data_IF_864451072941
#
_entry.id   IF_864451072941
#
_cell.length_a   1.000
_cell.length_b   1.000
_cell.length_c   1.000
_cell.angle_alpha   90.00
_cell.angle_beta   90.00
_cell.angle_gamma   90.00
#
_symmetry.space_group_name_H-M   'P 1'
#
loop_
_entity.id
_entity.type
_entity.pdbx_description
1 polymer ?
#
# COMPACT_ATOMS: atom_id res chain seq x y z
N UNK A 1 11.90 14.88 -27.69
CA UNK A 1 10.64 14.81 -28.19
C UNK A 1 9.90 14.30 -26.89
N UNK A 2 10.12 13.48 -26.26
CA UNK A 2 9.84 12.43 -25.07
C UNK A 2 9.34 13.59 -23.77
N UNK A 3 10.41 14.22 -23.43
CA UNK A 3 10.31 15.25 -22.19
C UNK A 3 9.31 16.31 -22.21
N UNK A 4 9.26 16.66 -23.46
CA UNK A 4 8.23 18.03 -23.76
C UNK A 4 7.08 17.51 -23.87
N UNK A 5 6.13 16.32 -23.82
CA UNK A 5 5.08 16.13 -23.91
C UNK A 5 4.68 15.36 -22.82
N UNK A 6 6.11 15.10 -21.90
CA UNK A 6 5.94 14.48 -20.37
C UNK A 6 5.70 15.71 -19.68
N UNK A 7 5.97 16.65 -19.87
CA UNK A 7 6.14 17.82 -18.81
C UNK A 7 4.59 18.68 -19.41
N UNK A 8 3.75 19.06 -20.58
CA UNK A 8 3.08 18.60 -20.89
C UNK A 8 1.81 18.79 -20.09
N UNK A 9 1.62 17.14 -19.93
CA UNK A 9 0.83 16.28 -19.24
C UNK A 9 0.52 16.56 -17.94
N UNK A 10 1.75 16.34 -17.11
CA UNK A 10 2.02 17.31 -15.96
C UNK A 10 1.21 18.07 -15.87
N UNK A 11 1.70 19.15 -16.00
CA UNK A 11 1.01 20.57 -16.81
C UNK A 11 -0.45 20.10 -16.41
N UNK A 12 -1.13 19.71 -17.54
CA UNK A 12 -2.59 19.38 -17.41
C UNK A 12 -3.09 18.95 -16.14
N UNK A 13 -2.41 17.54 -15.42
CA UNK A 13 -2.32 17.09 -14.72
C UNK A 13 -2.79 18.04 -12.89
N UNK A 14 -1.82 19.09 -12.98
CA UNK A 14 -1.30 20.36 -12.40
C UNK A 14 -2.41 20.63 -12.03
N UNK A 15 -2.83 21.42 -13.35
CA UNK A 15 -4.15 21.87 -13.27
C UNK A 15 -5.47 21.85 -12.79
N UNK A 16 -5.58 20.17 -13.50
CA UNK A 16 -6.99 19.48 -12.66
C UNK A 16 -7.03 19.40 -11.14
N UNK A 17 -5.53 19.19 -10.44
CA UNK A 17 -6.03 19.22 -9.16
C UNK A 17 -5.53 20.71 -8.68
N UNK A 18 -5.63 21.36 -8.84
CA UNK A 18 -5.64 22.84 -8.91
C UNK A 18 -7.18 23.17 -8.79
N UNK A 19 -8.22 22.75 -9.83
CA UNK A 19 -9.54 23.07 -9.77
C UNK A 19 -10.09 22.04 -8.72
N UNK A 20 -9.98 20.90 -9.03
CA UNK A 20 -10.35 19.96 -7.62
C UNK A 20 -10.03 20.45 -5.85
N UNK A 21 -9.14 21.34 -6.05
CA UNK A 21 -8.57 21.61 -4.79
C UNK A 21 -9.47 22.98 -4.43
N UNK A 22 -10.47 23.58 -5.16
CA UNK A 22 -11.28 24.71 -5.01
C UNK A 22 -12.56 23.95 -4.63
N UNK A 23 -12.79 22.54 -4.56
CA UNK A 23 -14.33 22.28 -4.33
C UNK A 23 -14.07 22.34 -2.92
N UNK A 24 -15.34 22.79 -2.21
CA UNK A 24 -15.63 22.93 -0.70
C UNK A 24 -15.41 21.33 0.03
N UNK A 25 -14.60 21.62 0.96
CA UNK A 25 -14.20 20.27 1.86
C UNK A 25 -12.71 19.93 1.43
N UNK A 26 -12.39 20.39 -0.08
CA UNK A 26 -10.59 19.37 -0.49
C UNK A 26 -10.06 20.35 0.11
N UNK A 27 -9.16 20.01 0.59
CA UNK A 27 -7.95 20.82 1.26
C UNK A 27 -6.68 20.53 0.28
N UNK A 28 -6.83 19.82 0.12
CA UNK A 28 -5.54 19.71 -1.31
C UNK A 28 -5.57 18.49 -2.21
N UNK A 29 -4.82 18.31 -2.96
CA UNK A 29 -4.31 17.06 -3.74
C UNK A 29 -3.10 16.45 -3.99
N UNK A 30 -2.57 15.22 -3.90
CA UNK A 30 -1.87 14.87 -4.18
C UNK A 30 -1.70 13.76 -4.70
N UNK A 31 -0.34 13.84 -6.12
CA UNK A 31 -0.32 12.99 -7.18
C UNK A 31 0.26 11.25 -6.06
N UNK A 32 -0.11 10.19 -6.26
CA UNK A 32 -0.03 9.13 -5.92
C UNK A 32 0.55 8.04 -6.75
N UNK A 33 0.51 6.86 -5.83
CA UNK A 33 0.70 5.50 -7.25
C UNK A 33 2.21 5.44 -7.60
N UNK A 34 2.38 4.58 -8.92
CA UNK A 34 3.65 4.73 -9.74
C UNK A 34 4.34 6.01 -10.69
N UNK A 35 3.41 6.72 -10.88
CA UNK A 35 3.75 8.30 -10.87
C UNK A 35 4.96 8.86 -10.08
N UNK A 36 3.92 9.10 -9.42
CA UNK A 36 4.66 9.89 -7.80
C UNK A 36 6.02 9.24 -7.60
N UNK A 37 6.31 8.06 -7.64
CA UNK A 37 7.59 6.89 -7.39
C UNK A 37 8.26 6.99 -8.22
N UNK A 38 8.08 7.69 -9.50
CA UNK A 38 8.80 7.52 -10.90
C UNK A 38 9.25 5.97 -11.43
N UNK A 39 8.15 4.94 -10.95
CA UNK A 39 8.40 3.92 -11.52
C UNK A 39 6.82 3.01 -12.41
N UNK A 40 6.36 4.58 -12.84
CA UNK A 40 5.19 4.23 -13.88
C UNK A 40 5.46 3.66 -15.39
N UNK A 41 4.90 3.13 -15.61
CA UNK A 41 4.59 2.44 -17.56
C UNK A 41 3.74 3.86 -18.20
N UNK A 42 3.91 4.18 -19.18
CA UNK A 42 3.38 4.87 -20.23
C UNK A 42 1.78 4.57 -20.22
N UNK A 43 1.22 3.46 -20.43
CA UNK A 43 -0.35 3.25 -19.82
C UNK A 43 -0.25 3.03 -18.49
N UNK A 44 0.50 3.71 -17.38
CA UNK A 44 0.00 3.87 -15.82
C UNK A 44 -0.99 4.80 -15.61
N UNK A 45 -1.90 4.40 -14.60
CA UNK A 45 -2.88 5.69 -14.50
C UNK A 45 -2.64 6.68 -13.64
N UNK A 46 -3.26 7.69 -13.51
CA UNK A 46 -3.00 8.74 -12.73
C UNK A 46 -3.65 8.65 -11.43
N UNK A 47 -3.37 8.34 -9.99
CA UNK A 47 -3.52 7.90 -9.19
C UNK A 47 -3.76 9.28 -8.25
N UNK A 48 -4.68 10.44 -7.69
CA UNK A 48 -5.28 11.68 -7.03
C UNK A 48 -5.70 11.11 -6.18
N UNK A 49 -4.71 11.67 -4.78
CA UNK A 49 -5.43 11.79 -3.43
C UNK A 49 -6.26 12.89 -3.29
N UNK A 50 -7.58 12.77 -3.23
CA UNK A 50 -7.83 14.08 -2.43
C UNK A 50 -8.36 13.83 -1.58
N UNK A 51 -7.80 15.29 -0.71
CA UNK A 51 -7.46 15.24 0.36
C UNK A 51 -8.53 16.06 0.93
N UNK A 52 -9.54 15.93 1.84
CA UNK A 52 -10.94 16.48 2.37
C UNK A 52 -10.67 17.22 3.69
N UNK A 53 -11.34 18.03 4.53
CA UNK A 53 -11.72 17.47 6.03
C UNK A 53 -13.42 18.28 6.25
N UNK A 54 -14.02 17.39 6.95
CA UNK A 54 -15.79 17.29 7.31
C UNK A 54 -16.04 16.43 6.04
N UNK A 55 -16.77 17.25 5.23
CA UNK A 55 -17.42 16.37 4.35
C UNK A 55 -17.41 17.26 2.47
N UNK A 56 -17.02 16.69 1.83
CA UNK A 56 -16.48 17.04 0.29
C UNK A 56 -17.70 17.09 -0.18
N UNK A 57 -17.53 18.19 -1.07
CA UNK A 57 -18.91 18.68 -2.01
C UNK A 57 -18.99 17.41 -3.22
N UNK A 58 -19.56 16.35 -3.01
CA UNK A 58 -19.62 14.91 -3.99
C UNK A 58 -20.50 15.72 -5.46
N UNK A 59 -21.19 16.89 -5.13
CA UNK A 59 -22.20 17.07 -6.31
C UNK A 59 -20.99 18.20 -7.14
N UNK A 60 -20.39 18.95 -6.72
CA UNK A 60 -19.14 19.59 -6.93
C UNK A 60 -18.27 19.14 -7.97
N UNK A 61 -17.85 18.01 -7.60
CA UNK A 61 -16.33 17.01 -7.54
C UNK A 61 -17.39 16.43 -9.05
N UNK A 62 -18.55 15.55 -8.81
CA UNK A 62 -19.30 15.04 -10.12
C UNK A 62 -19.26 16.11 -11.14
N UNK A 63 -19.73 17.24 -10.92
CA UNK A 63 -19.78 18.23 -11.91
C UNK A 63 -18.41 18.46 -12.87
N UNK A 64 -17.32 18.38 -12.04
CA UNK A 64 -16.31 18.90 -12.95
C UNK A 64 -15.53 17.43 -13.00
N UNK A 65 -16.11 16.21 -12.89
CA UNK A 65 -15.44 15.01 -13.36
C UNK A 65 -16.23 15.25 -14.69
N UNK A 66 -17.32 15.47 -14.66
CA UNK A 66 -18.26 15.30 -15.96
C UNK A 66 -17.50 16.56 -17.07
N UNK A 67 -17.00 17.34 -16.44
CA UNK A 67 -16.38 18.37 -17.43
C UNK A 67 -15.11 17.75 -18.28
N UNK A 68 -14.45 17.03 -17.36
CA UNK A 68 -13.00 16.56 -17.39
C UNK A 68 -13.28 15.68 -18.26
N UNK A 69 -14.29 14.70 -18.14
CA UNK A 69 -14.55 13.60 -19.19
C UNK A 69 -15.37 13.36 -20.37
N UNK A 70 -16.02 14.80 -20.79
CA UNK A 70 -17.16 14.99 -21.58
C UNK A 70 -18.67 14.37 -21.46
N UNK A 71 -18.60 13.63 -19.83
CA UNK A 71 -20.26 12.95 -19.66
C UNK A 71 -20.15 12.23 -18.49
N UNK A 72 -21.39 12.40 -17.81
CA UNK A 72 -21.28 12.07 -16.75
C UNK A 72 -20.69 10.97 -15.75
N UNK A 73 -20.39 11.14 -14.17
CA UNK A 73 -18.89 10.45 -13.83
C UNK A 73 -19.80 10.26 -12.54
N UNK A 74 -19.67 9.10 -11.91
CA UNK A 74 -20.07 9.18 -10.19
C UNK A 74 -19.28 9.09 -9.39
N UNK A 75 -19.14 9.95 -8.60
CA UNK A 75 -18.11 9.96 -7.42
C UNK A 75 -19.06 9.16 -5.84
N UNK A 76 -18.03 8.53 -5.90
CA UNK A 76 -18.53 7.41 -4.75
C UNK A 76 -18.32 7.80 -3.25
N UNK A 77 -19.09 8.51 -2.15
CA UNK A 77 -19.12 9.03 -1.11
C UNK A 77 -18.20 8.35 0.00
N UNK A 78 -17.59 9.15 0.81
CA UNK A 78 -16.77 8.53 1.91
C UNK A 78 -17.68 6.70 2.19
N UNK A 79 -16.62 6.00 2.14
CA UNK A 79 -16.60 4.48 3.13
C UNK A 79 -17.50 3.52 2.07
N UNK A 80 -18.08 4.24 0.67
CA UNK A 80 -18.58 3.77 -0.18
C UNK A 80 -17.84 2.43 -0.73
N UNK A 81 -16.09 2.25 -0.99
CA UNK A 81 -15.69 1.27 -1.41
C UNK A 81 -15.18 1.10 -0.49
N UNK A 82 -15.73 0.71 0.96
CA UNK A 82 -15.07 0.05 2.21
C UNK A 82 -14.36 1.30 3.16
N UNK A 83 -14.28 0.79 4.37
CA UNK A 83 -14.01 1.83 5.22
C UNK A 83 -12.31 2.06 5.24
N UNK A 84 -11.46 1.64 4.65
CA UNK A 84 -10.06 1.84 4.09
C UNK A 84 -9.76 2.82 3.16
N UNK A 85 -10.25 2.09 2.06
CA UNK A 85 -9.94 2.98 0.60
C UNK A 85 -10.79 4.36 0.48
N UNK A 86 -12.38 3.94 1.44
CA UNK A 86 -12.92 4.94 1.32
C UNK A 86 -14.22 5.16 0.24
N UNK A 87 -13.66 5.86 -0.73
CA UNK A 87 -14.55 6.38 -1.79
C UNK A 87 -13.40 7.34 -3.05
N UNK A 88 -14.13 7.79 -4.48
CA UNK A 88 -13.79 8.45 -5.13
C UNK A 88 -14.38 8.22 -6.48
N UNK A 89 -13.58 8.39 -7.53
CA UNK A 89 -13.75 8.35 -8.57
C UNK A 89 -13.05 7.45 -9.97
N UNK A 90 -13.19 7.00 -11.18
CA UNK A 90 -12.86 6.12 -11.89
C UNK A 90 -13.07 7.65 -13.32
N UNK A 91 -12.53 8.13 -13.78
CA UNK A 91 -12.01 8.98 -15.15
C UNK A 91 -11.20 8.69 -15.99
N UNK A 92 -11.82 8.46 -17.38
CA UNK A 92 -10.96 8.12 -18.64
C UNK A 92 -11.19 9.52 -19.25
N UNK A 93 -10.20 10.28 -19.65
CA UNK A 93 -10.29 11.68 -20.23
C UNK A 93 -10.61 11.63 -21.45
N UNK A 94 -10.38 12.73 -22.42
CA UNK A 94 -11.08 12.40 -23.80
C UNK A 94 -9.47 12.12 -24.68
N UNK A 95 -8.69 12.27 -24.29
CA UNK A 95 -7.18 11.31 -24.77
C UNK A 95 -7.09 10.16 -24.28
N UNK A 96 -8.32 9.44 -23.71
CA UNK A 96 -7.67 7.94 -22.96
C UNK A 96 -6.97 7.77 -21.72
N UNK A 97 -6.79 9.04 -21.35
CA UNK A 97 -5.73 8.58 -20.07
C UNK A 97 -7.16 8.05 -18.63
N UNK A 98 -6.90 7.61 -18.06
CA UNK A 98 -7.09 7.11 -16.59
C UNK A 98 -6.55 8.09 -15.76
N UNK A 99 -7.67 8.05 -14.81
CA UNK A 99 -7.17 9.08 -13.39
C UNK A 99 -8.23 8.62 -12.29
N UNK A 100 -7.75 8.15 -11.34
CA UNK A 100 -8.30 7.60 -10.39
C UNK A 100 -8.84 8.32 -9.35
N UNK A 101 -9.49 9.59 -8.93
CA UNK A 101 -9.78 10.09 -7.49
C UNK A 101 -10.22 8.96 -6.56
N UNK A 102 -9.23 9.24 -5.36
CA UNK A 102 -8.93 8.48 -3.96
C UNK A 102 -9.54 9.48 -3.36
N UNK A 103 -10.55 9.57 -2.26
CA UNK A 103 -10.76 10.20 -1.32
C UNK A 103 -9.92 10.25 0.10
N UNK A 104 -9.45 10.80 0.86
CA UNK A 104 -8.69 10.96 2.14
C UNK A 104 -9.07 11.50 3.58
N UNK A 105 -9.55 11.44 4.41
CA UNK A 105 -9.61 12.11 5.25
C UNK A 105 -8.66 12.24 5.97
N UNK A 106 -7.80 13.66 5.76
CA UNK A 106 -6.95 14.09 6.34
C UNK A 106 -7.01 14.19 8.36
N UNK A 107 -7.51 14.49 8.58
CA UNK A 107 -8.30 13.97 9.99
C UNK A 107 -7.76 12.43 10.43
N UNK A 108 -8.38 11.65 9.93
CA UNK A 108 -7.77 10.61 10.02
C UNK A 108 -6.41 9.83 9.44
N UNK A 109 -5.86 10.69 8.37
CA UNK A 109 -4.36 10.54 8.15
C UNK A 109 -3.43 10.63 9.20
N UNK A 110 -3.66 11.67 10.04
CA UNK A 110 -3.27 12.62 11.05
C UNK A 110 -3.18 11.61 12.23
N UNK A 111 -4.65 10.85 12.50
CA UNK A 111 -4.70 9.89 13.63
C UNK A 111 -3.81 8.86 13.67
N UNK A 112 -3.98 8.51 11.91
CA UNK A 112 -3.02 6.96 11.71
C UNK A 112 -0.89 7.61 11.60
N UNK A 113 -1.05 8.61 11.48
CA UNK A 113 0.08 9.00 12.01
C UNK A 113 0.36 9.05 12.88
N UNK A 114 0.37 9.52 13.88
CA UNK A 114 0.02 9.62 15.76
C UNK A 114 0.38 7.97 15.68
N UNK A 115 -0.87 7.38 15.62
CA UNK A 115 -0.58 5.79 16.29
C UNK A 115 0.52 5.05 15.44
N UNK A 116 0.87 5.15 13.86
CA UNK A 116 2.14 4.51 13.58
C UNK A 116 3.59 5.52 14.55
N UNK A 117 3.37 6.20 15.05
CA UNK A 117 4.63 7.10 15.89
C UNK A 117 4.79 6.56 17.08
N UNK A 118 3.61 6.18 17.39
CA UNK A 118 3.69 5.49 18.71
C UNK A 118 3.65 3.70 18.63
N UNK A 119 4.07 3.19 17.06
CA UNK A 119 3.99 1.79 17.43
C UNK A 119 2.96 1.03 17.24
N UNK A 120 2.00 1.69 17.04
CA UNK A 120 0.53 1.09 16.88
C UNK A 120 0.24 1.22 14.85
N UNK A 121 -0.64 -0.10 15.10
CA UNK A 121 -1.13 -0.24 13.03
C UNK A 121 -2.52 -1.05 13.55
N UNK A 122 -3.25 -0.92 12.27
CA UNK A 122 -4.40 -1.86 12.74
C UNK A 122 -4.30 -2.31 10.80
N UNK A 123 -4.91 -3.92 10.90
CA UNK A 123 -4.88 -4.24 9.93
C UNK A 123 -6.57 -5.01 9.31
N UNK A 124 -7.34 -3.70 8.59
CA UNK A 124 -9.01 -4.37 7.97
C UNK A 124 -9.11 -4.99 6.79
N UNK A 125 -10.05 -5.56 6.65
CA UNK A 125 -10.54 -5.96 5.50
C UNK A 125 -10.82 -5.43 4.47
N UNK A 126 -10.50 -5.49 3.50
CA UNK A 126 -11.22 -4.55 2.23
C UNK A 126 -10.45 -5.35 1.16
N UNK A 127 -11.94 -5.21 0.18
CA UNK A 127 -11.49 -5.38 -1.21
C UNK A 127 -10.61 -4.87 -2.19
N UNK A 128 -9.88 -5.74 -2.58
CA UNK A 128 -8.80 -5.05 -3.51
C UNK A 128 -7.60 -5.22 -2.95
N UNK A 129 -7.16 -5.45 -1.36
CA UNK A 129 -6.20 -6.00 -0.84
C UNK A 129 -6.30 -7.11 -0.01
N UNK A 130 -6.06 -8.28 -0.96
CA UNK A 130 -6.23 -9.89 0.11
C UNK A 130 -5.72 -10.03 1.41
N UNK A 131 -4.68 -9.33 1.59
CA UNK A 131 -4.05 -9.42 2.89
C UNK A 131 -4.17 -8.19 3.64
N UNK A 132 -5.32 -7.63 3.39
CA UNK A 132 -6.07 -6.56 4.08
C UNK A 132 -5.05 -5.03 3.78
N UNK A 133 -6.08 -4.47 4.11
CA UNK A 133 -5.85 -2.63 4.23
C UNK A 133 -4.30 -2.37 4.84
N UNK A 134 -3.60 -2.08 5.22
CA UNK A 134 -2.53 -1.67 6.23
C UNK A 134 -2.68 -0.43 7.07
N UNK A 135 -3.39 0.04 7.89
CA UNK A 135 -3.46 1.35 8.11
C UNK A 135 -2.11 2.21 7.89
N UNK A 136 -0.39 2.20 7.91
CA UNK A 136 0.55 2.66 7.84
C UNK A 136 0.51 3.23 6.03
N UNK A 137 -0.01 2.70 5.63
CA UNK A 137 -0.54 2.77 4.04
C UNK A 137 -0.79 4.22 3.73
N UNK A 138 -1.64 4.63 4.60
CA UNK A 138 -2.11 6.53 4.65
C UNK A 138 -0.87 7.82 4.94
N UNK A 139 -0.30 6.99 6.12
CA UNK A 139 1.13 8.02 6.15
C UNK A 139 1.90 7.71 4.89
N UNK A 140 2.04 6.85 4.71
CA UNK A 140 3.32 6.22 3.34
C UNK A 140 2.55 6.80 2.27
N UNK A 141 1.44 7.05 1.97
CA UNK A 141 1.06 7.69 0.14
C UNK A 141 1.49 9.44 0.77
N UNK A 142 1.23 10.06 2.10
CA UNK A 142 1.57 10.71 2.13
C UNK A 142 3.31 11.44 1.38
N UNK A 143 3.98 10.29 2.21
CA UNK A 143 5.24 10.39 2.37
C UNK A 143 5.82 10.60 1.13
N UNK A 144 5.26 9.66 0.32
CA UNK A 144 6.13 8.57 -0.95
C UNK A 144 5.08 9.80 -2.12
N UNK A 145 3.93 10.28 -2.23
CA UNK A 145 3.17 11.83 -2.81
C UNK A 145 3.95 12.59 -3.35
N UNK A 146 3.31 13.21 -4.68
CA UNK A 146 3.77 14.55 -4.90
C UNK A 146 2.49 15.69 -4.40
N UNK A 147 2.76 16.39 -3.83
CA UNK A 147 1.91 17.44 -3.66
C UNK A 147 1.65 18.72 -4.84
N UNK A 148 0.24 17.99 -5.60
CA UNK A 148 -0.29 19.05 -6.56
C UNK A 148 -0.63 20.24 -6.14
N UNK A 149 -1.90 20.30 -5.13
CA UNK A 149 -2.19 21.79 -4.92
C UNK A 149 -2.35 21.60 -3.26
N UNK A 150 -2.18 22.68 -2.13
CA UNK A 150 -2.49 22.52 -1.12
C UNK A 150 -2.92 23.89 -0.78
N UNK A 151 -4.25 24.14 -0.07
CA UNK A 151 -4.37 25.29 -0.30
C UNK A 151 -3.97 26.09 1.21
N UNK A 152 -3.90 25.23 2.15
CA UNK A 152 -3.64 25.63 3.86
C UNK A 152 -1.77 25.03 4.35
N UNK A 153 -0.96 24.68 3.29
CA UNK A 153 0.46 24.02 3.54
C UNK A 153 -0.20 22.60 4.54
N UNK A 154 -1.29 22.00 5.01
CA UNK A 154 -1.15 21.53 5.42
C UNK A 154 -0.88 19.84 4.63
N UNK A 155 -0.82 19.67 3.56
CA UNK A 155 -0.61 17.95 2.54
C UNK A 155 1.12 18.46 3.00
N UNK A 156 2.05 19.69 2.70
CA UNK A 156 3.37 19.83 2.68
C UNK A 156 3.85 19.25 4.30
N UNK A 157 2.84 19.62 5.10
CA UNK A 157 3.72 19.66 6.62
C UNK A 157 3.35 17.95 6.83
N UNK A 158 2.06 16.98 6.23
CA UNK A 158 2.22 15.91 6.42
C UNK A 158 3.17 15.01 5.54
N UNK A 159 3.46 15.44 4.27
CA UNK A 159 4.63 15.15 3.80
C UNK A 159 5.93 15.06 4.35
N UNK A 160 6.18 16.10 4.80
CA UNK A 160 7.09 16.43 6.14
C UNK A 160 7.48 15.35 6.70
N UNK A 161 6.53 15.44 7.77
CA UNK A 161 6.40 14.75 9.15
C UNK A 161 6.39 12.80 8.73
N UNK A 162 5.32 12.49 7.80
CA UNK A 162 5.80 11.11 7.54
C UNK A 162 6.88 10.55 6.72
N UNK A 163 7.92 11.49 6.01
CA UNK A 163 8.91 11.40 5.26
C UNK A 163 10.21 10.52 5.87
N UNK A 164 10.04 10.63 7.27
CA UNK A 164 11.10 9.70 8.31
C UNK A 164 10.03 8.65 9.15
N UNK A 165 10.36 7.46 8.63
CA UNK A 165 9.65 6.45 8.99
C UNK A 165 9.53 5.81 10.67
N UNK A 166 8.64 5.61 11.08
CA UNK A 166 8.76 5.84 13.04
C UNK A 166 9.20 4.71 13.33
N UNK A 167 10.27 4.73 14.35
CA UNK A 167 11.59 3.51 15.00
C UNK A 167 10.22 2.66 15.66
N UNK A 168 9.45 3.34 16.47
CA UNK A 168 8.45 2.63 16.81
C UNK A 168 7.59 1.53 15.74
N UNK A 169 7.00 2.12 15.37
CA UNK A 169 6.58 1.39 14.16
C UNK A 169 7.54 0.70 13.34
N UNK A 170 8.59 0.65 12.74
CA UNK A 170 9.65 0.08 12.53
C UNK A 170 10.01 -1.66 13.33
N UNK A 171 10.15 -1.51 14.35
CA UNK A 171 9.90 -2.62 15.49
C UNK A 171 8.58 -3.41 15.65
N UNK A 172 7.71 -2.73 16.19
CA UNK A 172 6.34 -3.13 16.27
C UNK A 172 5.39 -4.32 15.03
N UNK A 173 5.75 -3.16 13.59
CA UNK A 173 5.70 -4.11 12.70
C UNK A 173 5.78 -5.49 11.87
N UNK A 174 7.67 -4.95 12.35
CA UNK A 174 8.31 -5.79 11.78
C UNK A 174 8.48 -7.21 12.89
N UNK A 175 8.08 -6.90 13.94
CA UNK A 175 7.72 -8.32 14.75
C UNK A 175 6.59 -8.83 14.78
N UNK A 176 5.63 -8.15 14.20
CA UNK A 176 3.69 -8.72 14.25
C UNK A 176 4.01 -9.51 13.20
N UNK A 177 4.35 -8.95 12.04
CA UNK A 177 5.13 -9.48 10.55
C UNK A 177 5.13 -10.95 10.47
N UNK A 178 6.28 -11.16 11.14
CA UNK A 178 7.40 -12.09 11.26
C UNK A 178 6.85 -13.37 11.88
N UNK A 179 6.19 -12.80 13.09
CA UNK A 179 5.41 -13.69 14.04
C UNK A 179 4.44 -14.45 12.90
N UNK A 180 3.28 -12.86 12.53
CA UNK A 180 2.31 -13.74 11.73
C UNK A 180 2.55 -14.91 10.21
N UNK A 181 3.82 -14.46 9.53
CA UNK A 181 4.43 -14.89 8.87
C UNK A 181 4.66 -17.08 9.17
N UNK A 182 5.17 -16.92 10.52
CA UNK A 182 5.58 -17.66 11.23
C UNK A 182 4.64 -19.05 11.60
N UNK A 183 3.49 -18.42 12.20
CA UNK A 183 2.51 -18.90 12.11
C UNK A 183 1.58 -18.95 10.99
N UNK A 184 1.21 -18.79 9.92
CA UNK A 184 0.89 -19.06 8.81
C UNK A 184 1.24 -19.84 8.30
N UNK A 185 2.37 -20.15 8.40
CA UNK A 185 3.28 -21.10 8.30
C UNK A 185 2.93 -22.70 8.37
N UNK A 186 3.23 -22.24 10.12
CA UNK A 186 2.88 -23.33 10.60
C UNK A 186 1.25 -23.65 10.27
N UNK A 187 -0.19 -22.81 10.41
CA UNK A 187 -1.12 -23.17 10.08
C UNK A 187 -1.54 -24.42 8.71
N UNK A 188 -0.28 -23.96 7.54
CA UNK A 188 -0.33 -24.49 6.29
C UNK A 188 -0.09 -25.89 6.39
N UNK A 189 0.82 -26.10 7.20
CA UNK A 189 1.38 -27.63 7.33
C UNK A 189 0.31 -28.69 8.08
N UNK A 190 -0.85 -27.80 8.87
CA UNK A 190 -1.97 -28.44 9.33
C UNK A 190 -2.82 -29.11 8.23
N UNK A 191 -2.88 -28.45 7.03
CA UNK A 191 -3.86 -28.82 5.64
C UNK A 191 -2.67 -30.19 4.69
N UNK A 192 -1.75 -30.59 5.55
CA UNK A 192 -1.00 -31.16 5.02
C UNK A 192 -1.67 -33.13 5.06
N UNK A 193 -2.55 -33.35 5.87
CA UNK A 193 -2.75 -33.88 6.46
C UNK A 193 -4.07 -35.18 5.49
N UNK A 194 -4.88 -33.57 5.58
CA UNK A 194 -6.20 -33.23 4.73
C UNK A 194 -6.08 -33.46 2.93
N UNK A 195 -4.54 -32.88 2.82
CA UNK A 195 -4.50 -32.45 1.20
C UNK A 195 -5.38 -31.19 0.94
N UNK A 196 -5.62 -29.84 1.97
CA UNK A 196 -6.15 -28.97 1.77
C UNK A 196 -5.50 -27.96 1.02
N UNK A 197 -5.47 -28.05 -0.65
CA UNK A 197 -4.57 -26.93 -1.19
C UNK A 197 -5.13 -25.34 -1.11
N UNK A 198 -6.57 -25.23 -0.66
CA UNK A 198 -7.20 -24.11 -0.45
C UNK A 198 -6.34 -23.32 0.57
N UNK A 199 -6.85 -23.92 1.88
CA UNK A 199 -5.79 -23.53 3.13
C UNK A 199 -4.49 -23.66 3.62
N UNK A 200 -4.18 -24.41 2.46
CA UNK A 200 -2.64 -24.52 2.42
C UNK A 200 -2.23 -22.71 1.04
N UNK A 201 -2.82 -22.41 0.95
CA UNK A 201 -2.47 -21.58 -0.49
C UNK A 201 -2.90 -20.45 0.64
N UNK A 202 -4.01 -20.35 0.78
CA UNK A 202 -4.44 -19.03 1.71
C UNK A 202 -3.20 -18.37 3.03
N UNK A 203 -2.55 -19.85 3.37
CA UNK A 203 -1.81 -19.85 4.59
C UNK A 203 -0.35 -19.10 4.20
N UNK A 204 -0.07 -19.97 2.81
CA UNK A 204 1.20 -19.31 2.86
C UNK A 204 1.61 -18.02 2.01
N UNK A 205 0.48 -17.43 1.05
CA UNK A 205 0.12 -16.33 0.72
C UNK A 205 0.01 -15.46 1.50
N UNK A 206 -0.53 -15.62 3.09
CA UNK A 206 -0.04 -14.53 3.77
C UNK A 206 0.94 -14.60 4.71
N UNK A 207 1.91 -16.05 4.74
CA UNK A 207 3.01 -16.15 4.98
C UNK A 207 3.82 -14.95 4.26
N UNK A 208 4.03 -15.35 2.92
CA UNK A 208 4.83 -14.41 1.96
C UNK A 208 4.48 -12.92 1.92
N UNK A 209 3.28 -12.72 2.00
CA UNK A 209 3.03 -10.93 2.35
C UNK A 209 3.17 -11.03 3.40
N UNK A 210 3.47 -11.38 5.11
CA UNK A 210 4.00 -10.62 5.96
C UNK A 210 5.40 -10.60 5.92
N UNK A 211 6.34 -11.75 5.36
CA UNK A 211 7.24 -11.67 5.17
C UNK A 211 8.13 -10.17 4.29
N UNK A 212 7.45 -9.92 2.91
CA UNK A 212 7.43 -8.92 2.55
C UNK A 212 7.36 -7.49 3.05
N UNK A 213 6.19 -7.55 3.99
CA UNK A 213 5.87 -6.14 5.30
C UNK A 213 7.00 -6.32 6.36
N UNK A 214 6.88 -7.10 6.82
CA UNK A 214 8.37 -7.12 7.17
C UNK A 214 9.75 -6.87 7.16
N UNK A 215 9.99 -7.27 5.74
CA UNK A 215 10.98 -6.83 5.16
C UNK A 215 11.37 -5.04 5.30
N UNK A 216 9.83 -4.53 4.10
CA UNK A 216 9.97 -2.85 4.30
C UNK A 216 10.01 -2.62 5.85
N UNK A 217 9.24 -2.81 6.79
CA UNK A 217 9.25 -2.27 7.43
C UNK A 217 10.57 -2.34 8.33
N UNK A 218 11.32 -3.40 8.38
CA UNK A 218 12.83 -3.11 8.86
C UNK A 218 13.69 -2.40 8.38
N UNK A 219 13.60 -2.02 7.46
CA UNK A 219 15.00 -1.19 6.37
C UNK A 219 13.64 0.28 6.37
N UNK A 220 12.46 0.85 6.69
CA UNK A 220 12.04 1.80 7.75
C UNK A 220 11.77 2.73 6.05
N UNK A 221 11.02 1.34 5.10
CA UNK A 221 10.33 1.92 4.09
C UNK A 221 8.89 1.63 3.69
N UNK A 222 7.92 2.06 3.07
CA UNK A 222 6.57 2.59 3.49
C UNK A 222 6.17 1.50 2.37
N UNK A 223 5.44 0.21 2.66
CA UNK A 223 4.71 -0.68 1.30
C UNK A 223 3.05 -0.12 1.67
N UNK A 224 2.39 0.15 0.68
CA UNK A 224 1.42 0.75 0.32
C UNK A 224 0.25 -0.25 0.19
N UNK A 225 0.95 -1.44 -0.48
CA UNK A 225 -0.23 -2.56 -1.13
C UNK A 225 0.63 -3.53 -1.62
N UNK A 226 0.10 -4.51 -2.51
CA UNK A 226 0.67 -5.82 -2.34
C UNK A 226 1.12 -5.76 -4.00
N UNK A 227 0.36 -4.38 -4.59
CA UNK A 227 1.30 -4.53 -6.54
C UNK A 227 2.70 -3.95 -6.10
N UNK A 228 3.49 -5.39 -6.38
CA UNK A 228 5.05 -4.94 -7.02
C UNK A 228 5.92 -5.14 -5.31
N UNK A 229 5.25 -5.24 -4.42
CA UNK A 229 5.64 -5.33 -3.21
C UNK A 229 6.75 -6.05 -2.83
N UNK A 230 6.35 -7.31 -3.77
CA UNK A 230 7.57 -8.43 -3.03
C UNK A 230 8.68 -7.99 -4.30
N UNK A 231 8.50 -8.13 -5.70
CA UNK A 231 9.52 -7.36 -6.11
C UNK A 231 11.00 -6.24 -5.45
N UNK A 232 9.62 -4.98 -4.89
CA UNK A 232 10.70 -3.95 -4.47
C UNK A 232 11.22 -4.38 -2.84
N UNK A 233 10.57 -5.37 -1.68
CA UNK A 233 11.10 -5.79 -0.76
C UNK A 233 12.47 -7.06 -1.77
N UNK A 234 12.00 -7.50 -2.74
CA UNK A 234 13.60 -8.46 -3.34
C UNK A 234 15.56 -7.09 -2.99
N UNK A 235 14.15 -6.12 -3.37
CA UNK A 235 15.38 -5.38 -3.67
C UNK A 235 16.11 -4.77 -2.60
N UNK A 236 15.41 -4.42 -1.36
CA UNK A 236 15.44 -3.98 -0.33
C UNK A 236 17.31 -4.74 -0.17
N UNK A 237 17.85 -3.71 1.09
CA UNK A 237 19.39 -4.36 1.23
C UNK A 237 19.34 -5.38 2.50
N UNK A 238 20.13 -6.08 2.37
CA UNK A 238 20.50 -7.52 3.51
C UNK A 238 18.96 -8.80 3.22
N UNK A 239 18.06 -8.28 2.44
CA UNK A 239 17.16 -9.43 1.92
C UNK A 239 17.49 -10.44 1.70
N UNK A 240 17.09 -11.93 1.96
CA UNK A 240 17.81 -12.80 1.49
C UNK A 240 17.81 -13.67 0.03
N UNK A 241 18.84 -14.02 -0.64
CA UNK A 241 19.48 -13.90 -1.53
C UNK A 241 18.11 -14.41 -2.20
N UNK A 242 17.85 -14.54 -3.61
CA UNK A 242 16.72 -14.95 -4.40
C UNK A 242 15.22 -14.74 -3.54
N UNK A 243 15.31 -13.93 -2.63
CA UNK A 243 13.86 -14.17 -1.75
C UNK A 243 12.62 -13.82 -3.17
N UNK A 244 12.91 -12.88 -3.64
CA UNK A 244 11.63 -12.97 -5.08
C UNK A 244 11.22 -14.05 -5.44
N UNK A 245 12.30 -14.48 -5.92
CA UNK A 245 11.90 -16.10 -6.73
C UNK A 245 11.52 -17.21 -6.04
N UNK A 246 11.92 -17.16 -4.73
CA UNK A 246 11.68 -18.65 -4.25
C UNK A 246 10.31 -18.15 -2.82
N UNK A 247 10.07 -16.95 -2.76
CA UNK A 247 8.76 -16.88 -2.40
C UNK A 247 7.33 -16.93 -3.72
N UNK A 248 7.65 -16.62 -4.65
CA UNK A 248 7.00 -17.09 -5.93
C UNK A 248 6.58 -18.30 -5.90
N UNK A 249 7.73 -19.23 -5.97
CA UNK A 249 8.15 -20.54 -6.20
C UNK A 249 7.45 -20.99 -5.42
N UNK A 250 7.07 -20.42 -3.53
CA UNK A 250 6.14 -21.63 -2.54
C UNK A 250 4.80 -21.34 -3.13
N UNK A 251 4.19 -20.62 -3.95
CA UNK A 251 2.71 -20.06 -4.46
C UNK A 251 2.62 -21.31 -5.98
N UNK A 252 3.64 -21.04 -6.60
CA UNK A 252 3.24 -21.07 -8.19
C UNK A 252 3.91 -22.96 -7.79
N UNK A 253 4.81 -22.73 -7.30
CA UNK A 253 4.75 -24.89 -6.93
C UNK A 253 3.91 -25.45 -5.79
N UNK A 254 3.25 -24.66 -5.04
CA UNK A 254 2.21 -25.66 -4.27
C UNK A 254 1.38 -26.50 -5.53
N UNK A 255 0.52 -27.87 -5.15
CA UNK A 255 -0.08 -28.68 -5.94
C UNK A 255 -0.90 -29.46 -4.89
N UNK A 256 -1.82 -30.77 -5.40
CA UNK A 256 -2.26 -31.38 -4.97
C UNK A 256 -2.18 -32.62 -4.65
N UNK A 257 -0.80 -33.11 -4.40
CA UNK A 257 -0.39 -33.96 -3.78
C UNK A 257 1.20 -33.81 -2.27
N UNK A 258 0.88 -34.55 -1.77
CA UNK A 258 1.26 -34.40 0.13
C UNK A 258 3.12 -33.50 -0.42
N UNK A 259 3.42 -34.61 -1.57
CA UNK A 259 4.78 -34.35 -1.61
C UNK A 259 4.60 -32.49 -2.23
N UNK A 260 4.27 -32.00 -3.10
CA UNK A 260 4.14 -30.79 -3.50
C UNK A 260 4.16 -30.07 -2.03
N UNK A 261 3.18 -30.12 -1.31
CA UNK A 261 2.02 -29.13 0.14
C UNK A 261 3.56 -29.53 1.00
N UNK A 262 4.06 -30.51 0.83
CA UNK A 262 5.81 -30.79 1.48
C UNK A 262 6.55 -29.69 1.67
N UNK A 263 7.08 -29.57 0.17
CA UNK A 263 8.04 -28.74 -0.72
C UNK A 263 7.77 -27.45 -0.31
N UNK A 264 6.47 -26.94 -0.16
CA UNK A 264 6.05 -25.59 -0.60
C UNK A 264 6.04 -25.22 0.86
N UNK A 265 6.02 -25.87 1.92
CA UNK A 265 5.94 -25.59 3.55
C UNK A 265 7.53 -25.74 3.87
N UNK A 266 8.26 -26.49 3.48
CA UNK A 266 9.89 -26.30 3.60
C UNK A 266 10.31 -25.18 3.11
N UNK A 267 9.82 -24.82 1.89
CA UNK A 267 10.34 -23.21 1.28
C UNK A 267 9.99 -22.12 2.11
N UNK A 268 9.07 -22.80 2.24
CA UNK A 268 8.57 -21.45 3.19
C UNK A 268 8.76 -21.40 4.41
N UNK A 269 9.02 -22.34 5.79
CA UNK A 269 9.68 -22.06 6.89
C UNK A 269 10.86 -21.85 6.67
N UNK A 270 12.33 -22.40 5.35
CA UNK A 270 13.31 -21.27 5.24
C UNK A 270 13.41 -20.21 4.96
N UNK A 271 12.04 -19.60 4.10
CA UNK A 271 12.23 -18.06 4.12
C UNK A 271 11.93 -17.12 5.34
N UNK A 272 11.20 -17.96 6.07
CA UNK A 272 10.53 -17.48 7.65
C UNK A 272 12.08 -17.36 8.08
N UNK A 273 12.38 -18.22 8.66
CA UNK A 273 14.06 -18.10 8.92
C UNK A 273 15.06 -17.38 8.71
N UNK A 274 15.22 -17.48 7.33
CA UNK A 274 15.90 -16.32 7.10
C UNK A 274 15.62 -15.02 7.00
N UNK A 275 14.28 -14.75 6.86
CA UNK A 275 13.83 -13.15 7.34
C UNK A 275 13.87 -13.00 8.53
N UNK A 276 13.43 -13.84 9.44
CA UNK A 276 13.74 -13.14 10.65
C UNK A 276 15.19 -13.39 11.09
N UNK A 277 16.37 -14.10 11.26
CA UNK A 277 18.06 -13.98 11.11
C UNK A 277 18.30 -12.57 10.45
N UNK A 278 17.61 -11.99 9.49
CA UNK A 278 17.89 -10.47 8.93
C UNK A 278 17.28 -9.29 9.96
N UNK A 279 16.16 -9.73 10.93
CA UNK A 279 15.36 -8.51 11.46
C UNK A 279 16.05 -8.73 13.06
N UNK A 280 16.17 -10.22 13.19
CA UNK A 280 16.63 -10.42 14.94
C UNK A 280 18.15 -10.43 14.76
N UNK A 281 18.94 -9.60 13.67
CA UNK A 281 20.68 -9.58 13.40
C UNK A 281 21.19 -8.78 14.31
N UNK A 282 22.31 -8.20 14.47
CA UNK A 282 23.29 -7.33 15.00
C UNK A 282 23.01 -6.29 15.11
N UNK A 283 21.75 -4.87 15.51
CA UNK A 283 21.27 -4.13 14.96
C UNK A 283 19.84 -4.16 15.47
N UNK A 284 19.35 -5.01 15.38
CA UNK A 284 17.96 -5.11 15.64
C UNK A 284 17.22 -4.36 16.83
N UNK A 285 16.30 -3.99 16.44
CA UNK A 285 15.21 -3.24 18.23
C UNK A 285 14.46 -4.03 18.25
N UNK A 286 14.99 -4.09 20.25
CA UNK A 286 14.41 -5.06 21.05
C UNK A 286 12.73 -5.30 20.63
N UNK A 287 12.80 -6.69 20.63
CA UNK A 287 11.21 -7.05 20.38
C UNK A 287 10.45 -6.38 21.61
N UNK A 288 9.36 -6.04 21.47
CA UNK A 288 8.23 -6.00 22.88
C UNK A 288 8.17 -6.80 23.71
N UNK A 289 8.72 -6.68 25.11
CA UNK A 289 7.97 -7.53 25.88
C UNK A 289 6.75 -7.78 25.68
N UNK A 290 5.63 -9.74 25.67
CA UNK A 290 4.52 -9.59 25.89
C UNK A 290 4.19 -9.49 26.87
N UNK A 291 3.17 -8.16 27.50
CA UNK A 291 2.33 -8.26 28.64
C UNK A 291 1.29 -9.03 28.21
#
# INVERSE_FOLDING_TARGET
>A
VDNAVDNTVEDAVGAIAAEVARVPGVIGVMLGGSRARGTHRPDSDWDLGLYYRGEPDLAALETLAAELTGGPVEVYAPGSWGAWVNGGAWLVLPDGRRMDWILRDVDRVWRVWDECRAGRFEIGVQAGHPLGFWSPAYPGEAALGRVLADTGGELARLKEAAGDYPPALRTALTGAAVWDAGFSTAMAGRSYATRDVLHAALCLSRAVGHLVQALHAHHGVWCLNEKGALAAAAALPQTPAGFGDRAAAVLSRLGPTGDELRRALAAAERLVAEVRAVVDGPGAPAAPTAG
#
